data_IF_628210662591
#
_entry.id   IF_628210662591
#
_cell.length_a   1.000
_cell.length_b   1.000
_cell.length_c   1.000
_cell.angle_alpha   90.00
_cell.angle_beta   90.00
_cell.angle_gamma   90.00
#
_symmetry.space_group_name_H-M   'P 1'
#
loop_
_entity.id
_entity.type
_entity.pdbx_description
1 polymer ?
#
# COMPACT_ATOMS: atom_id res chain seq x y z
N UNK A 1 10.61 -20.05 3.26
CA UNK A 1 10.81 -18.66 2.86
C UNK A 1 10.03 -18.13 1.56
N UNK A 2 9.44 -18.71 1.14
CA UNK A 2 8.32 -18.34 -0.52
C UNK A 2 7.43 -17.84 0.40
N UNK A 3 6.78 -18.28 0.92
CA UNK A 3 5.33 -17.95 2.34
C UNK A 3 5.60 -16.76 2.11
N UNK A 4 7.05 -16.42 3.02
CA UNK A 4 7.12 -14.74 3.85
C UNK A 4 7.05 -14.13 2.26
N UNK A 5 7.88 -14.48 1.90
CA UNK A 5 8.13 -13.32 0.60
C UNK A 5 6.77 -12.88 -0.21
N UNK A 6 5.88 -13.75 -0.60
CA UNK A 6 4.79 -13.53 -1.20
C UNK A 6 3.66 -12.49 -0.20
N UNK A 7 3.54 -13.04 0.95
CA UNK A 7 3.26 -12.46 1.96
C UNK A 7 3.57 -10.53 2.55
N UNK A 8 5.08 -10.77 2.09
CA UNK A 8 5.50 -9.27 2.22
C UNK A 8 5.03 -8.30 1.18
N UNK A 9 5.28 -8.96 -0.31
CA UNK A 9 4.93 -8.54 -1.25
C UNK A 9 3.52 -7.90 -1.14
N UNK A 10 2.39 -8.76 -0.89
CA UNK A 10 1.11 -8.54 -0.51
C UNK A 10 0.96 -7.29 -0.18
N UNK A 11 1.23 -7.40 1.09
CA UNK A 11 1.34 -6.29 2.18
C UNK A 11 2.15 -5.04 2.10
N UNK A 12 2.86 -4.65 0.99
CA UNK A 12 3.93 -3.73 0.12
C UNK A 12 2.73 -3.18 -0.90
N UNK A 13 2.19 -4.09 -1.74
CA UNK A 13 1.53 -3.67 -2.75
C UNK A 13 0.18 -3.07 -2.12
N UNK A 14 -0.56 -4.00 -0.85
CA UNK A 14 -1.60 -2.73 0.04
C UNK A 14 -1.09 -1.34 0.28
N UNK A 15 -0.09 -1.30 1.08
CA UNK A 15 0.36 0.10 1.21
C UNK A 15 0.36 1.19 0.32
N UNK A 16 1.41 0.41 -1.08
CA UNK A 16 1.38 1.65 -2.35
C UNK A 16 0.24 1.92 -3.07
N UNK A 17 -0.72 0.58 -3.13
CA UNK A 17 -2.30 0.89 -3.26
C UNK A 17 -2.33 1.90 -2.24
N UNK A 18 -2.62 2.02 -1.05
CA UNK A 18 -3.30 3.02 -0.65
C UNK A 18 -2.68 4.52 -0.19
N UNK A 19 -1.36 4.58 -0.22
CA UNK A 19 -0.33 5.89 -0.26
C UNK A 19 -0.98 6.49 -2.04
N UNK A 20 -1.02 5.64 -3.05
CA UNK A 20 -0.98 6.15 -4.23
C UNK A 20 -2.53 6.61 -4.42
N UNK A 21 -3.71 6.19 -3.70
CA UNK A 21 -4.83 6.56 -3.50
C UNK A 21 -4.62 8.21 -2.84
N UNK A 22 -4.29 8.04 -1.35
CA UNK A 22 -4.19 9.02 -1.11
C UNK A 22 -3.34 10.29 -1.62
N UNK A 23 -2.52 9.86 -2.31
CA UNK A 23 -1.82 11.47 -3.31
C UNK A 23 -2.16 11.54 -4.88
N UNK A 24 -3.51 10.09 -5.49
CA UNK A 24 -3.85 11.09 -6.29
C UNK A 24 -5.26 11.43 -6.12
N UNK A 25 -5.70 11.67 -5.32
CA UNK A 25 -7.11 12.10 -3.82
C UNK A 25 -6.55 13.50 -3.80
N UNK A 26 -5.46 14.04 -3.16
CA UNK A 26 -4.93 14.93 -2.57
C UNK A 26 -4.13 15.35 -2.90
N UNK A 27 -4.07 16.69 -3.60
CA UNK A 27 -2.65 17.54 -4.49
C UNK A 27 -1.73 17.92 -3.58
N UNK A 28 -2.28 18.11 -2.50
CA UNK A 28 -1.38 18.28 -1.09
C UNK A 28 0.14 17.36 -1.20
N UNK A 29 -0.07 16.57 -1.59
CA UNK A 29 1.00 15.26 -1.39
C UNK A 29 1.77 14.88 -2.92
N UNK A 30 1.20 15.62 -3.93
CA UNK A 30 1.92 15.65 -5.36
C UNK A 30 3.11 16.10 -5.51
N UNK A 31 3.32 17.33 -4.69
CA UNK A 31 4.54 18.22 -4.03
C UNK A 31 5.20 17.66 -3.40
N UNK A 32 6.45 18.28 -3.15
CA UNK A 32 7.56 17.92 -2.31
C UNK A 32 7.23 18.53 -0.88
N UNK A 33 6.45 18.12 0.26
CA UNK A 33 6.40 18.39 1.20
C UNK A 33 7.30 19.45 2.55
N UNK A 34 7.44 20.74 2.49
CA UNK A 34 8.10 21.31 3.45
C UNK A 34 7.33 21.12 4.92
N UNK A 35 7.46 19.89 5.59
CA UNK A 35 6.79 20.31 6.91
C UNK A 35 7.87 19.51 7.66
N UNK A 36 7.77 19.74 9.30
CA UNK A 36 7.98 18.40 9.99
C UNK A 36 7.50 17.13 10.04
N UNK A 37 8.31 16.50 10.37
CA UNK A 37 7.50 14.43 10.15
C UNK A 37 6.08 14.47 10.99
N UNK A 38 6.36 15.54 12.18
CA UNK A 38 5.05 15.10 13.28
C UNK A 38 3.46 15.57 11.92
N UNK A 39 4.58 17.01 11.64
CA UNK A 39 2.81 17.63 10.50
C UNK A 39 2.54 17.04 9.84
N UNK A 40 3.05 16.56 8.86
CA UNK A 40 2.87 15.73 8.10
C UNK A 40 2.58 14.39 8.19
N UNK A 41 2.49 13.62 9.73
CA UNK A 41 2.01 12.57 10.20
C UNK A 41 0.57 12.83 10.69
N UNK A 42 0.39 14.25 11.00
CA UNK A 42 -1.16 14.66 11.12
C UNK A 42 -1.88 15.29 9.78
N UNK A 43 -0.97 15.51 8.94
CA UNK A 43 -1.59 15.68 7.15
C UNK A 43 -2.03 14.85 6.95
N UNK A 44 -1.45 13.35 6.85
CA UNK A 44 -1.70 11.79 6.63
C UNK A 44 -3.08 11.83 7.39
N UNK A 45 -3.37 12.01 8.51
CA UNK A 45 -3.83 11.13 9.24
C UNK A 45 -5.52 11.91 9.19
N UNK A 46 -5.40 13.42 8.94
CA UNK A 46 -6.79 14.33 8.60
C UNK A 46 -7.22 13.73 6.78
N UNK A 47 -6.17 13.38 5.88
CA UNK A 47 -6.32 13.12 4.55
C UNK A 47 -7.20 11.87 4.86
N UNK A 48 -7.07 11.02 5.53
CA UNK A 48 -7.74 9.74 5.90
C UNK A 48 -9.10 9.69 6.34
N UNK A 49 -9.06 11.23 7.22
CA UNK A 49 -10.41 11.15 8.02
C UNK A 49 -11.45 11.82 7.13
N UNK A 50 -10.95 13.28 6.32
CA UNK A 50 -11.76 13.19 5.49
C UNK A 50 -12.16 12.53 4.12
N UNK A 51 -11.21 11.45 3.32
CA UNK A 51 -11.40 10.27 2.72
C UNK A 51 -12.36 9.35 3.26
N UNK A 52 -12.42 9.03 4.51
CA UNK A 52 -13.39 8.40 5.04
C UNK A 52 -15.15 9.08 5.35
N UNK A 53 -14.80 10.06 5.30
CA UNK A 53 -16.00 10.78 5.63
C UNK A 53 -16.81 11.11 4.33
N UNK A 54 -15.82 11.83 3.12
CA UNK A 54 -16.53 11.63 1.96
C UNK A 54 -17.21 10.60 1.31
N UNK A 55 -16.12 9.46 1.27
CA UNK A 55 -16.92 8.16 0.95
C UNK A 55 -17.88 7.82 1.62
N UNK A 56 -18.52 7.44 2.74
CA UNK A 56 -19.56 7.51 3.38
C UNK A 56 -20.48 8.50 3.12
N UNK A 57 -20.40 9.61 2.85
CA UNK A 57 -21.21 11.03 2.36
C UNK A 57 -21.80 9.86 1.22
N UNK A 58 -20.99 10.24 0.26
CA UNK A 58 -21.16 9.17 -1.25
C UNK A 58 -22.07 8.10 -1.13
N UNK A 59 -21.57 7.06 -0.25
CA UNK A 59 -22.75 5.92 -0.27
C UNK A 59 -23.83 6.20 0.54
N UNK A 60 -24.18 7.07 1.14
CA UNK A 60 -25.40 7.89 1.45
C UNK A 60 -26.21 8.13 0.52
N UNK A 61 -25.52 9.12 -0.34
CA UNK A 61 -26.07 10.29 -1.22
C UNK A 61 -26.50 9.40 -2.24
N UNK A 62 -25.68 8.17 -2.81
CA UNK A 62 -25.78 7.63 -3.96
C UNK A 62 -24.85 8.17 -4.72
N UNK A 63 -24.50 9.45 -4.96
CA UNK A 63 -23.44 9.93 -5.64
C UNK A 63 -21.87 9.79 -5.43
N UNK A 64 -21.54 9.56 -6.88
CA UNK A 64 -20.30 9.02 -7.20
C UNK A 64 -19.35 10.10 -7.60
N UNK A 65 -19.26 11.16 -7.17
CA UNK A 65 -18.42 12.23 -7.79
C UNK A 65 -16.63 12.10 -6.88
N UNK A 66 -16.35 11.36 -6.05
CA UNK A 66 -15.56 11.09 -5.08
C UNK A 66 -14.63 10.10 -4.99
N UNK A 67 -15.39 9.34 -5.15
CA UNK A 67 -14.90 7.50 -5.08
C UNK A 67 -15.27 7.38 -6.76
N UNK A 68 -14.29 7.57 -7.61
CA UNK A 68 -14.62 6.67 -8.87
C UNK A 68 -14.33 5.17 -8.82
N UNK A 69 -15.63 4.99 -9.62
CA UNK A 69 -15.36 3.40 -9.97
C UNK A 69 -14.58 2.32 -9.86
N UNK A 70 -13.16 3.37 -10.69
CA UNK A 70 -11.34 2.01 -10.92
C UNK A 70 -11.25 2.33 -9.14
N UNK A 71 -11.56 2.91 -8.40
CA UNK A 71 -10.40 3.26 -6.83
C UNK A 71 -10.81 1.62 -5.99
N UNK A 72 -11.48 1.17 -6.94
CA UNK A 72 -11.84 -0.33 -5.60
C UNK A 72 -11.35 -1.06 -6.38
N UNK A 73 -9.99 -1.44 -5.01
CA UNK A 73 -9.89 -3.11 -5.12
C UNK A 73 -10.22 -4.00 -5.52
N UNK A 74 -11.10 -4.41 -6.44
CA UNK A 74 -11.64 -5.86 -6.29
C UNK A 74 -10.50 -6.40 -6.78
N UNK A 75 -10.60 -7.23 -6.21
CA UNK A 75 -8.69 -8.03 -5.74
C UNK A 75 -8.23 -8.75 -6.72
N UNK A 76 -8.80 -8.77 -7.85
CA UNK A 76 -8.39 -10.04 -9.07
C UNK A 76 -8.21 -9.31 -10.11
N UNK A 77 -9.03 -8.72 -11.32
CA UNK A 77 -9.13 -8.16 -12.59
C UNK A 77 -10.05 -6.75 -12.54
N UNK A 78 -9.29 -5.81 -12.87
CA UNK A 78 -10.33 -4.43 -13.00
C UNK A 78 -10.02 -3.41 -12.99
N UNK A 79 -8.66 -2.92 -14.09
CA UNK A 79 -8.52 -1.31 -14.42
C UNK A 79 -8.20 -0.44 -12.99
N UNK A 80 -7.21 -0.50 -12.85
CA UNK A 80 -6.27 0.69 -11.76
C UNK A 80 -6.38 2.00 -12.54
N UNK A 81 -7.77 2.82 -12.80
CA UNK A 81 -7.63 4.08 -13.68
C UNK A 81 -6.50 4.87 -12.95
N UNK A 82 -6.75 5.00 -11.51
CA UNK A 82 -5.77 5.98 -10.78
C UNK A 82 -4.32 5.61 -11.50
N UNK A 83 -3.68 4.68 -12.13
CA UNK A 83 -2.63 4.19 -12.43
C UNK A 83 -2.14 5.43 -13.53
N UNK A 84 -3.52 5.63 -14.54
CA UNK A 84 -3.40 6.00 -15.93
C UNK A 84 -3.21 7.21 -15.87
N UNK A 85 -4.29 8.33 -14.91
CA UNK A 85 -4.39 9.75 -14.75
C UNK A 85 -2.66 10.14 -14.09
N UNK A 86 -2.11 9.28 -13.62
CA UNK A 86 -0.71 10.02 -12.95
C UNK A 86 0.50 9.39 -13.50
N UNK A 87 0.26 9.41 -15.11
CA UNK A 87 1.63 9.48 -15.47
C UNK A 87 3.03 10.28 -14.74
N UNK A 88 2.64 11.06 -14.71
CA UNK A 88 3.37 12.38 -14.10
C UNK A 88 4.17 11.55 -12.42
N UNK A 89 3.69 10.70 -11.87
CA UNK A 89 3.96 9.93 -10.45
C UNK A 89 4.64 9.03 -10.70
N UNK A 90 5.02 8.39 -12.06
CA UNK A 90 6.32 7.40 -12.29
C UNK A 90 7.69 7.65 -11.47
N UNK A 91 7.66 8.52 -11.02
CA UNK A 91 8.92 8.93 -10.54
C UNK A 91 8.84 8.28 -9.11
N UNK A 92 7.48 8.59 -8.55
CA UNK A 92 7.21 7.61 -7.02
C UNK A 92 7.52 6.04 -7.19
N UNK A 93 7.50 5.27 -8.06
CA UNK A 93 7.38 3.84 -8.77
C UNK A 93 8.78 3.80 -8.30
N UNK A 94 10.01 4.45 -9.00
CA UNK A 94 11.50 3.99 -8.84
C UNK A 94 12.01 4.69 -7.63
N UNK A 95 11.56 4.50 -6.68
CA UNK A 95 12.50 4.57 -4.91
C UNK A 95 13.03 3.24 -5.07
N UNK A 96 12.89 2.45 -5.17
CA UNK A 96 13.62 1.16 -5.43
C UNK A 96 15.29 1.12 -6.04
N UNK A 97 15.12 2.14 -6.68
CA UNK A 97 16.79 1.96 -7.81
C UNK A 97 18.25 2.32 -7.22
N UNK A 98 17.93 2.96 -5.26
CA UNK A 98 18.68 3.78 -5.25
C UNK A 98 18.96 3.48 -3.69
N UNK A 99 18.68 2.49 -2.67
CA UNK A 99 19.20 2.31 -1.50
C UNK A 99 19.83 1.29 -1.55
N UNK A 100 21.25 1.99 -1.77
CA UNK A 100 22.38 0.87 -1.68
C UNK A 100 22.43 0.74 -0.45
N UNK A 101 22.39 -0.22 0.48
CA UNK A 101 23.46 -0.86 1.28
C UNK A 101 22.75 -2.02 2.06
N UNK A 102 23.36 -2.78 1.37
CA UNK A 102 22.69 -4.53 1.77
C UNK A 102 22.85 -5.27 3.43
N UNK A 103 23.58 -3.85 4.30
CA UNK A 103 24.09 -4.34 5.61
C UNK A 103 22.82 -4.04 6.35
N UNK A 104 21.72 -5.03 6.67
CA UNK A 104 20.78 -4.37 7.66
C UNK A 104 21.17 -4.63 8.98
N UNK A 105 20.65 -3.97 10.01
CA UNK A 105 21.01 -3.94 11.10
C UNK A 105 20.97 -5.48 11.91
N UNK A 106 21.24 -5.91 12.44
CA UNK A 106 21.34 -7.11 13.12
C UNK A 106 19.79 -7.06 14.04
N UNK A 107 19.53 -6.21 14.30
CA UNK A 107 17.68 -6.11 14.98
C UNK A 107 16.72 -6.16 13.64
N UNK A 108 16.76 -5.85 12.57
CA UNK A 108 16.54 -6.13 11.22
C UNK A 108 16.42 -7.07 10.68
N UNK A 109 17.23 -8.15 10.67
CA UNK A 109 17.70 -9.40 10.49
C UNK A 109 16.52 -9.90 11.73
N UNK A 110 17.03 -9.52 13.22
CA UNK A 110 16.36 -10.85 13.95
C UNK A 110 14.53 -10.46 13.33
N UNK A 111 14.14 -9.55 13.36
CA UNK A 111 12.65 -9.05 13.15
C UNK A 111 12.28 -9.84 11.84
N UNK A 112 13.06 -9.76 10.85
CA UNK A 112 12.59 -10.30 9.47
C UNK A 112 12.80 -12.23 9.89
N UNK A 113 13.66 -12.23 10.50
CA UNK A 113 13.35 -13.69 11.19
C UNK A 113 12.40 -14.39 12.09
N UNK A 114 12.26 -13.80 12.78
CA UNK A 114 10.96 -13.90 13.74
C UNK A 114 10.11 -13.63 12.64
N UNK A 115 9.66 -12.65 11.91
CA UNK A 115 8.30 -12.74 11.33
C UNK A 115 8.12 -13.95 11.01
N UNK A 116 9.46 -14.32 9.85
CA UNK A 116 9.53 -15.46 9.00
C UNK A 116 8.81 -17.02 9.43
N UNK A 117 9.70 -16.67 10.95
CA UNK A 117 9.25 -18.43 11.94
C UNK A 117 7.62 -17.69 12.10
N UNK A 118 7.26 -17.02 12.97
CA UNK A 118 5.80 -16.52 13.07
C UNK A 118 4.72 -16.92 11.86
N UNK A 119 5.16 -16.06 10.95
CA UNK A 119 3.43 -16.30 9.33
C UNK A 119 3.86 -17.45 9.02
N UNK A 120 4.92 -18.65 9.24
CA UNK A 120 5.10 -19.84 8.88
C UNK A 120 4.57 -21.46 9.98
N UNK A 121 4.37 -20.20 10.78
CA UNK A 121 3.91 -21.31 12.23
C UNK A 121 2.34 -21.35 11.95
N UNK A 122 2.07 -22.43 12.77
CA UNK A 122 0.31 -22.67 12.69
C UNK A 122 -0.35 -21.58 12.92
N UNK A 123 -0.33 -20.84 14.29
CA UNK A 123 -0.58 -19.36 14.62
C UNK A 123 -1.05 -18.66 13.91
N UNK A 124 0.16 -18.34 13.03
CA UNK A 124 0.38 -17.08 11.76
C UNK A 124 0.07 -17.65 10.16
N UNK A 125 0.16 -18.75 10.18
CA UNK A 125 -0.65 -19.49 8.93
C UNK A 125 -1.92 -19.34 8.29
N UNK A 126 -1.80 -19.31 7.24
CA UNK A 126 -3.30 -18.83 6.51
C UNK A 126 -3.72 -19.61 5.34
N UNK A 127 -4.92 -20.17 4.97
CA UNK A 127 -5.08 -21.40 4.05
C UNK A 127 -4.64 -21.05 2.50
N UNK A 128 -4.75 -19.47 2.34
CA UNK A 128 -4.60 -18.94 0.93
C UNK A 128 -2.71 -19.37 0.87
N UNK A 129 -2.13 -19.12 1.59
CA UNK A 129 -0.35 -18.33 1.38
C UNK A 129 0.29 -19.72 0.83
N UNK A 130 -0.12 -21.01 0.75
CA UNK A 130 0.42 -22.23 0.11
C UNK A 130 -0.45 -22.25 -1.21
N UNK A 131 -1.47 -21.94 -1.86
CA UNK A 131 -1.80 -22.09 -2.69
C UNK A 131 -1.28 -21.27 -3.82
N UNK A 132 -0.93 -19.76 -3.89
CA UNK A 132 -0.53 -19.26 -4.12
C UNK A 132 1.33 -19.25 -4.28
N UNK A 133 1.85 -20.26 -3.25
CA UNK A 133 3.18 -20.26 -3.78
C UNK A 133 3.51 -21.83 -4.50
N UNK A 134 2.47 -22.86 -4.50
CA UNK A 134 2.40 -23.73 -5.37
C UNK A 134 1.70 -23.47 -7.07
N UNK A 135 0.68 -22.64 -7.06
CA UNK A 135 0.29 -22.28 -8.68
C UNK A 135 1.62 -21.41 -9.52
N UNK A 136 2.37 -21.22 -8.70
CA UNK A 136 3.75 -20.44 -9.41
C UNK A 136 4.34 -21.77 -10.28
N UNK A 137 4.07 -22.65 -10.96
CA UNK A 137 4.62 -23.77 -11.61
C UNK A 137 3.67 -23.36 -13.32
#
# INVERSE_FOLDING_TARGET
QRVYNYRLSRARRVIENAFSILVSTWRFFQKPIFLKPITVTLAVRAACCFHNYLTTQELATGNQSFVTPGYKDSGDTGDAFWRIENSDLANITNITSGISSNDSSQDSMKLREYMCQYLNSEKGSVPWQLSHVNNNF
#
